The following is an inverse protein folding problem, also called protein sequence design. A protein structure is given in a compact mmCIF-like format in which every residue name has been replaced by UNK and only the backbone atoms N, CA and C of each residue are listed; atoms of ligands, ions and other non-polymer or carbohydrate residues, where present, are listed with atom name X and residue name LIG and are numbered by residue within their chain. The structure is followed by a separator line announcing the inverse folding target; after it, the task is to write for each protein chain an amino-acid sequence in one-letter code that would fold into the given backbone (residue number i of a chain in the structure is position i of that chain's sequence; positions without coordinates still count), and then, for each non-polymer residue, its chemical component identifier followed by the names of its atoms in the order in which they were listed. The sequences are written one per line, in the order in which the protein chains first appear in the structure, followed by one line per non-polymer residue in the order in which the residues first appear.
data_IF_200664113670
#
_entry.id   IF_200664113670
#
_cell.length_a   1.000
_cell.length_b   1.000
_cell.length_c   1.000
_cell.angle_alpha   90.00
_cell.angle_beta   90.00
_cell.angle_gamma   90.00
#
_symmetry.space_group_name_H-M   'P 1'
#
loop_
_entity.id
_entity.type
_entity.pdbx_description
1 polymer ?
#
# COMPACT_ATOMS: atom_id res chain seq x y z
N UNK A 1 8.32 12.98 -41.47
CA UNK A 1 7.15 11.94 -42.00
C UNK A 1 7.69 9.92 -41.08
N UNK A 2 8.98 10.03 -41.12
CA UNK A 2 9.79 9.04 -40.83
C UNK A 2 9.31 8.39 -39.03
N UNK A 3 9.00 9.43 -38.23
CA UNK A 3 8.52 9.19 -37.13
C UNK A 3 7.21 8.63 -36.62
N UNK A 4 6.14 9.02 -37.95
CA UNK A 4 4.90 8.53 -37.81
C UNK A 4 4.31 7.04 -38.28
N UNK A 5 5.53 6.92 -39.09
CA UNK A 5 5.34 5.38 -39.36
C UNK A 5 5.63 4.22 -38.02
N UNK A 6 6.51 4.67 -37.03
CA UNK A 6 7.05 3.67 -35.63
C UNK A 6 5.95 3.66 -34.40
N UNK A 7 5.08 4.83 -34.57
CA UNK A 7 3.66 4.37 -33.59
C UNK A 7 3.07 3.50 -34.04
N UNK A 8 2.82 2.28 -34.55
CA UNK A 8 2.30 1.13 -35.00
C UNK A 8 2.89 -0.06 -33.78
N UNK A 9 1.79 0.15 -32.65
CA UNK A 9 1.47 -1.09 -31.75
C UNK A 9 3.24 -1.48 -30.83
N UNK A 10 4.07 -0.37 -30.19
CA UNK A 10 4.81 -0.54 -29.44
C UNK A 10 3.87 -0.99 -28.13
N UNK A 11 3.69 -2.17 -27.58
CA UNK A 11 3.35 -2.88 -26.49
C UNK A 11 3.97 -1.82 -25.48
N UNK A 12 3.02 -1.37 -24.30
CA UNK A 12 3.65 -0.59 -23.36
C UNK A 12 4.60 -1.24 -22.80
N UNK A 13 4.29 -2.93 -22.20
CA UNK A 13 4.69 -3.29 -21.43
C UNK A 13 6.16 -4.40 -22.30
N UNK A 14 6.28 -3.80 -23.11
CA UNK A 14 7.52 -4.37 -24.04
C UNK A 14 8.94 -3.55 -23.49
N UNK A 15 9.86 -4.73 -23.04
CA UNK A 15 11.17 -4.13 -22.60
C UNK A 15 12.04 -3.63 -23.76
N UNK A 16 12.43 -2.50 -24.12
CA UNK A 16 12.88 -2.27 -24.96
C UNK A 16 14.56 -2.59 -24.81
N UNK A 17 15.53 -2.47 -26.06
CA UNK A 17 16.93 -2.58 -25.89
C UNK A 17 18.03 -2.01 -24.54
N UNK A 18 17.56 -1.01 -24.66
CA UNK A 18 18.11 0.38 -23.53
C UNK A 18 17.48 -0.29 -22.19
N UNK A 19 16.09 -0.53 -21.62
CA UNK A 19 16.01 -1.37 -20.63
C UNK A 19 16.21 -2.54 -20.24
N UNK A 20 16.79 -3.61 -20.69
CA UNK A 20 17.16 -4.75 -20.53
C UNK A 20 18.44 -4.87 -19.24
N UNK A 21 19.14 -4.05 -19.21
CA UNK A 21 19.79 -3.95 -17.92
C UNK A 21 19.51 -3.74 -16.58
N UNK A 22 18.33 -2.84 -16.16
CA UNK A 22 17.80 -2.24 -15.68
C UNK A 22 16.58 -3.09 -15.25
N UNK A 23 15.91 -3.99 -16.30
CA UNK A 23 15.20 -5.20 -16.13
C UNK A 23 15.43 -6.12 -15.07
N UNK A 24 16.86 -6.59 -16.04
CA UNK A 24 17.91 -7.76 -15.12
C UNK A 24 18.05 -7.23 -13.36
N UNK A 25 18.31 -6.13 -13.32
CA UNK A 25 19.01 -5.36 -11.96
C UNK A 25 17.62 -5.68 -11.42
N UNK A 26 16.32 -4.99 -11.63
CA UNK A 26 15.40 -5.11 -11.30
C UNK A 26 14.67 -6.37 -10.61
N UNK A 27 14.60 -7.55 -11.56
CA UNK A 27 14.42 -9.09 -11.15
C UNK A 27 15.06 -9.43 -10.28
N UNK A 28 16.52 -9.44 -10.37
CA UNK A 28 17.52 -9.81 -9.61
C UNK A 28 16.96 -9.58 -8.36
N UNK A 29 17.27 -8.07 -7.82
CA UNK A 29 16.68 -7.42 -6.55
C UNK A 29 14.97 -7.82 -6.35
N UNK A 30 14.09 -8.28 -6.97
CA UNK A 30 12.54 -8.49 -6.35
C UNK A 30 12.28 -10.17 -6.19
N UNK A 31 13.65 -10.53 -6.89
CA UNK A 31 13.11 -12.38 -6.89
C UNK A 31 14.22 -12.40 -5.19
N UNK A 32 15.31 -11.59 -5.32
CA UNK A 32 15.42 -11.92 -4.01
C UNK A 32 15.38 -11.50 -2.85
N UNK A 33 14.45 -10.36 -2.57
CA UNK A 33 13.48 -10.21 -1.24
C UNK A 33 12.61 -10.83 -1.25
N UNK A 34 11.99 -11.77 -2.13
CA UNK A 34 10.71 -12.34 -1.91
C UNK A 34 10.88 -13.89 -1.62
N UNK A 35 12.52 -14.10 -2.20
CA UNK A 35 12.86 -15.53 -1.81
C UNK A 35 13.07 -15.37 -0.51
N UNK A 36 14.10 -14.52 0.42
CA UNK A 36 13.74 -14.23 1.63
C UNK A 36 12.64 -14.10 2.37
N UNK A 37 11.44 -13.34 1.95
CA UNK A 37 10.24 -14.27 2.66
C UNK A 37 9.67 -15.29 2.10
N UNK A 38 9.93 -16.03 1.29
CA UNK A 38 9.62 -17.59 0.83
C UNK A 38 10.64 -18.34 2.03
N UNK A 39 11.45 -18.17 2.06
CA UNK A 39 12.32 -18.94 2.80
C UNK A 39 12.20 -19.40 4.27
N UNK A 40 12.08 -17.64 4.88
CA UNK A 40 11.89 -17.93 6.55
C UNK A 40 10.03 -18.50 6.69
N UNK A 41 9.53 -18.23 5.79
CA UNK A 41 7.84 -18.72 5.76
C UNK A 41 7.48 -20.03 5.30
N UNK A 42 8.41 -20.50 4.64
CA UNK A 42 8.11 -21.92 3.84
C UNK A 42 7.55 -23.04 4.84
N UNK A 43 8.08 -23.31 5.79
CA UNK A 43 7.55 -24.47 6.51
C UNK A 43 6.21 -24.43 7.27
N UNK A 44 5.69 -22.84 7.57
CA UNK A 44 4.96 -22.71 8.21
C UNK A 44 4.17 -22.50 7.30
N UNK A 45 3.72 -22.03 6.30
CA UNK A 45 3.00 -21.27 4.85
C UNK A 45 2.46 -22.39 4.31
N UNK A 46 3.54 -23.71 3.88
CA UNK A 46 2.72 -24.70 2.40
C UNK A 46 2.45 -25.63 3.49
N UNK A 47 1.95 -25.62 4.35
CA UNK A 47 1.25 -26.79 5.01
C UNK A 47 0.11 -26.98 4.90
N UNK A 48 -0.91 -27.86 4.52
CA UNK A 48 -2.22 -27.46 4.03
C UNK A 48 -3.19 -27.74 5.37
N UNK A 49 -4.12 -26.73 5.87
CA UNK A 49 -4.49 -26.38 7.17
C UNK A 49 -6.15 -25.98 7.10
N UNK A 50 -6.96 -25.92 7.77
CA UNK A 50 -8.38 -26.03 7.93
C UNK A 50 -8.89 -24.54 8.30
N UNK A 51 -7.82 -23.49 8.38
CA UNK A 51 -7.73 -22.42 8.98
C UNK A 51 -6.77 -21.30 8.45
N UNK A 52 -6.71 -21.20 7.09
CA UNK A 52 -5.65 -19.77 6.61
C UNK A 52 -5.83 -18.49 7.58
N UNK A 53 -6.83 -18.14 7.78
CA UNK A 53 -6.85 -16.74 8.17
C UNK A 53 -6.30 -16.73 9.44
N UNK A 54 -6.60 -17.16 10.41
CA UNK A 54 -5.79 -17.12 11.59
C UNK A 54 -4.47 -17.87 11.43
N UNK A 55 -3.94 -18.85 10.33
CA UNK A 55 -2.21 -19.20 10.32
C UNK A 55 -1.58 -17.74 10.06
N UNK A 56 -2.29 -17.17 9.07
CA UNK A 56 -1.98 -15.81 7.96
C UNK A 56 -1.56 -14.44 9.07
N UNK A 57 -2.23 -14.55 9.50
CA UNK A 57 -2.90 -12.94 10.33
C UNK A 57 -2.14 -13.47 11.92
N UNK A 58 -2.06 -14.84 12.42
CA UNK A 58 -1.22 -14.95 13.69
C UNK A 58 0.04 -15.31 13.26
N UNK A 59 0.62 -15.55 12.60
CA UNK A 59 2.30 -15.38 12.07
C UNK A 59 2.99 -14.76 11.26
N UNK A 60 2.26 -13.78 10.19
CA UNK A 60 2.91 -13.12 9.70
C UNK A 60 2.63 -11.41 10.24
N UNK A 61 4.11 -10.95 10.91
CA UNK A 61 4.06 -9.99 11.37
C UNK A 61 5.03 -9.07 10.80
N UNK A 62 4.60 -8.23 9.82
CA UNK A 62 5.80 -6.99 9.39
C UNK A 62 4.43 -6.00 9.33
N UNK A 63 5.22 -4.82 9.89
CA UNK A 63 4.49 -3.44 10.73
C UNK A 63 3.51 -3.07 9.24
N UNK A 64 2.17 -2.78 10.10
CA UNK A 64 1.10 -2.30 9.24
C UNK A 64 0.71 -3.02 7.90
N UNK A 65 1.45 -4.00 7.65
CA UNK A 65 0.76 -5.27 6.83
C UNK A 65 -0.21 -6.12 6.96
N UNK A 66 -0.88 -6.42 5.98
CA UNK A 66 -2.18 -7.69 6.81
C UNK A 66 -1.71 -8.92 5.31
N UNK A 67 -1.58 -9.89 5.78
CA UNK A 67 -1.35 -10.95 4.95
C UNK A 67 -2.59 -11.44 4.20
N UNK A 68 -3.58 -11.03 3.80
CA UNK A 68 -5.04 -11.02 3.52
C UNK A 68 -5.18 -11.92 2.48
N UNK A 69 -4.32 -11.39 1.15
CA UNK A 69 -3.64 -11.97 -0.36
C UNK A 69 -3.26 -13.53 -0.12
N UNK A 70 -2.85 -13.67 0.85
CA UNK A 70 -2.42 -15.01 1.18
C UNK A 70 -3.17 -16.26 1.50
N UNK A 71 -4.26 -15.49 2.30
CA UNK A 71 -5.78 -15.95 3.05
C UNK A 71 -6.49 -15.99 2.07
N UNK A 72 -6.59 -14.73 1.14
CA UNK A 72 -7.86 -15.25 -0.11
C UNK A 72 -7.15 -16.26 -1.46
N UNK A 73 -6.14 -16.27 -1.83
CA UNK A 73 -5.40 -17.02 -2.67
C UNK A 73 -5.38 -18.51 -2.15
N UNK A 74 -5.55 -19.11 -0.78
CA UNK A 74 -5.13 -20.38 -0.12
C UNK A 74 -7.25 -20.42 0.42
N UNK A 75 -7.53 -19.90 0.52
CA UNK A 75 -9.10 -20.07 0.91
C UNK A 75 -10.20 -18.93 0.21
N UNK A 76 -10.49 -19.43 -0.79
CA UNK A 76 -11.33 -17.95 -1.51
C UNK A 76 -12.21 -17.18 -0.33
N UNK A 77 -12.48 -16.47 -0.02
CA UNK A 77 -13.55 -15.84 0.61
C UNK A 77 -13.15 -14.34 0.45
N UNK A 78 -14.62 -13.17 0.84
CA UNK A 78 -13.94 -11.99 0.86
C UNK A 78 -13.64 -11.17 2.37
N UNK A 79 -12.47 -11.80 2.29
CA UNK A 79 -11.32 -11.42 3.48
C UNK A 79 -11.05 -10.30 3.68
N UNK A 80 -10.50 -9.58 2.52
CA UNK A 80 -10.58 -8.12 2.53
C UNK A 80 -11.73 -6.70 3.05
N UNK A 81 -11.70 -5.40 3.41
CA UNK A 81 -12.57 -5.19 3.61
C UNK A 81 -13.02 -4.44 2.51
N UNK A 82 -14.19 -5.16 2.48
CA UNK A 82 -14.70 -4.96 0.80
C UNK A 82 -15.18 -3.45 0.68
N UNK A 83 -15.36 -2.49 1.52
CA UNK A 83 -15.61 -0.90 1.27
C UNK A 83 -14.46 -0.13 1.15
N UNK A 84 -13.18 -1.05 1.17
CA UNK A 84 -11.96 -0.30 1.09
C UNK A 84 -11.42 -0.80 -0.16
N UNK A 85 -11.58 -2.29 -0.55
CA UNK A 85 -11.06 -3.06 -1.61
C UNK A 85 -12.13 -3.86 -2.44
N UNK A 86 -12.84 -3.09 -3.12
CA UNK A 86 -14.44 -3.96 -3.26
C UNK A 86 -14.22 -4.62 -4.66
N UNK A 87 -13.32 -5.05 -5.16
CA UNK A 87 -12.92 -5.66 -6.33
C UNK A 87 -11.51 -6.72 -5.89
N UNK A 88 -10.87 -6.25 -4.88
CA UNK A 88 -9.52 -6.85 -5.01
C UNK A 88 -9.96 -8.55 -4.52
N UNK A 89 -10.74 -8.90 -3.73
CA UNK A 89 -11.03 -10.91 -3.64
C UNK A 89 -11.46 -10.88 -5.27
N UNK A 90 -12.11 -10.57 -5.91
CA UNK A 90 -12.33 -11.25 -7.37
C UNK A 90 -11.39 -10.99 -8.21
N UNK A 91 -10.20 -10.25 -8.41
CA UNK A 91 -8.96 -9.99 -9.01
C UNK A 91 -8.13 -11.07 -8.47
N UNK A 92 -8.03 -11.75 -7.28
CA UNK A 92 -7.43 -12.95 -6.68
C UNK A 92 -7.99 -14.21 -7.10
N UNK A 93 -9.13 -13.77 -7.85
CA UNK A 93 -9.71 -15.62 -7.45
C UNK A 93 -9.12 -16.37 -8.74
N UNK A 94 -8.34 -16.08 -9.77
CA UNK A 94 -7.71 -16.70 -10.62
C UNK A 94 -6.32 -17.52 -9.90
N UNK A 95 -6.01 -16.54 -9.09
CA UNK A 95 -4.91 -17.16 -8.20
C UNK A 95 -5.38 -18.42 -7.15
N UNK A 96 -6.49 -18.11 -6.70
CA UNK A 96 -6.93 -18.86 -5.57
C UNK A 96 -6.94 -20.42 -6.81
N UNK A 97 -7.95 -20.35 -7.81
CA UNK A 97 -8.17 -21.41 -8.49
C UNK A 97 -6.69 -21.96 -8.77
N UNK A 98 -5.72 -21.48 -9.31
CA UNK A 98 -4.49 -22.06 -9.73
C UNK A 98 -3.93 -22.67 -8.58
N UNK A 99 -3.88 -22.04 -7.34
CA UNK A 99 -3.72 -22.26 -6.45
C UNK A 99 -3.84 -23.78 -5.52
N UNK A 100 -5.45 -23.59 -5.60
CA UNK A 100 -6.32 -25.41 -5.87
C UNK A 100 -6.09 -26.64 -6.55
N UNK A 101 -5.72 -26.22 -7.96
CA UNK A 101 -4.79 -26.75 -8.97
C UNK A 101 -3.75 -27.64 -8.37
N UNK A 102 -2.83 -26.83 -7.56
CA UNK A 102 -1.59 -26.60 -6.92
C UNK A 102 -1.09 -27.54 -6.21
N UNK A 103 -2.20 -27.37 -5.07
CA UNK A 103 -2.45 -28.41 -3.92
C UNK A 103 -2.73 -29.26 -4.56
N UNK A 104 -3.82 -29.81 -5.37
CA UNK A 104 -4.03 -31.17 -5.41
C UNK A 104 -2.98 -31.72 -6.17
N UNK A 105 -1.83 -31.20 -6.80
CA UNK A 105 -1.18 -31.78 -7.60
C UNK A 105 0.06 -32.40 -6.44
N UNK A 106 0.31 -30.89 -5.93
CA UNK A 106 1.66 -31.14 -4.94
C UNK A 106 1.32 -31.54 -3.58
N UNK A 107 0.28 -31.41 -2.82
CA UNK A 107 0.45 -31.77 -1.79
C UNK A 107 0.79 -30.58 -0.42
N UNK A 108 0.85 -29.57 -1.29
CA UNK A 108 1.15 -28.40 -0.68
C UNK A 108 0.98 -26.50 -0.89
N UNK A 109 0.06 -26.19 0.07
CA UNK A 109 0.00 -24.67 -0.26
C UNK A 109 0.83 -24.05 -0.96
N UNK A 110 0.61 -23.31 -2.32
CA UNK A 110 1.61 -22.60 -3.14
C UNK A 110 1.32 -21.51 -3.39
N UNK A 111 0.41 -20.72 -2.44
CA UNK A 111 0.11 -19.38 -2.09
C UNK A 111 1.02 -18.67 -2.00
N UNK A 112 2.06 -18.96 -0.83
CA UNK A 112 3.10 -18.26 -1.26
C UNK A 112 3.83 -17.91 -2.32
N UNK A 113 4.06 -18.92 -3.47
CA UNK A 113 4.94 -18.75 -4.48
C UNK A 113 4.00 -17.70 -5.48
N UNK A 114 2.83 -17.91 -5.46
CA UNK A 114 1.77 -17.00 -5.98
C UNK A 114 1.57 -15.79 -6.20
N UNK A 115 1.76 -15.55 -4.62
CA UNK A 115 1.62 -14.22 -4.69
C UNK A 115 2.57 -13.87 -4.56
N UNK A 116 4.01 -13.93 -4.24
CA UNK A 116 5.28 -13.45 -4.83
C UNK A 116 5.16 -13.06 -6.17
N UNK A 117 5.28 -14.01 -7.27
CA UNK A 117 4.85 -14.08 -8.73
C UNK A 117 4.56 -12.78 -8.90
N UNK A 118 2.78 -12.72 -8.39
CA UNK A 118 2.32 -11.11 -8.73
C UNK A 118 2.60 -10.25 -8.16
N UNK A 119 3.56 -10.01 -6.98
CA UNK A 119 4.10 -8.97 -5.95
C UNK A 119 5.50 -8.78 -7.35
N UNK A 120 5.96 -9.30 -7.77
CA UNK A 120 7.50 -9.45 -8.44
C UNK A 120 6.80 -9.07 -9.94
N UNK A 121 5.72 -9.49 -10.34
CA UNK A 121 5.50 -8.81 -11.32
C UNK A 121 5.07 -7.22 -10.96
N UNK A 122 4.03 -7.05 -10.22
CA UNK A 122 4.10 -5.47 -10.08
C UNK A 122 4.94 -4.82 -9.80
N UNK A 123 5.71 -4.94 -8.55
CA UNK A 123 6.61 -4.29 -8.47
C UNK A 123 7.44 -4.00 -9.74
N UNK A 124 8.21 -4.65 -10.63
CA UNK A 124 8.74 -4.89 -11.78
C UNK A 124 8.65 -3.70 -12.78
N UNK A 125 7.36 -4.10 -13.33
CA UNK A 125 6.29 -2.93 -14.10
C UNK A 125 6.05 -1.55 -13.52
N UNK A 126 5.80 -1.87 -11.73
CA UNK A 126 5.72 -0.15 -11.66
C UNK A 126 6.97 0.23 -11.48
N UNK A 127 8.23 0.05 -11.14
CA UNK A 127 9.56 0.45 -11.33
C UNK A 127 9.79 1.03 -12.88
N UNK A 128 9.33 -0.17 -14.03
CA UNK A 128 9.63 0.24 -15.31
C UNK A 128 8.60 1.42 -15.56
N UNK A 129 7.68 1.48 -15.04
CA UNK A 129 6.75 2.85 -15.81
C UNK A 129 7.37 3.73 -15.00
N UNK A 130 7.96 4.33 -13.68
CA UNK A 130 8.81 5.29 -13.63
C UNK A 130 9.84 5.45 -14.27
N UNK A 131 10.77 4.68 -15.10
CA UNK A 131 11.46 4.90 -16.14
C UNK A 131 11.30 5.58 -17.17
N UNK A 132 9.78 4.52 -17.55
CA UNK A 132 9.37 4.78 -18.88
C UNK A 132 8.58 6.49 -18.64
N UNK A 133 8.44 6.75 -17.60
CA UNK A 133 7.98 8.46 -17.22
C UNK A 133 9.12 9.36 -17.31
N UNK A 134 10.10 8.77 -16.67
CA UNK A 134 11.61 9.75 -16.70
C UNK A 134 12.17 10.04 -18.04
N UNK A 135 11.96 9.05 -19.06
CA UNK A 135 12.29 8.96 -19.94
C UNK A 135 11.52 9.87 -21.35
N UNK A 136 10.53 9.23 -21.01
CA UNK A 136 9.49 9.46 -22.43
C UNK A 136 8.65 10.48 -22.11
N UNK A 137 8.32 10.81 -21.00
CA UNK A 137 7.49 11.88 -20.47
C UNK A 137 8.20 12.90 -20.31
N UNK A 138 9.22 12.97 -19.17
CA UNK A 138 10.34 14.15 -18.36
C UNK A 138 11.20 14.23 -19.34
N UNK A 139 12.15 13.31 -19.69
CA UNK A 139 12.72 13.32 -21.63
C UNK A 139 14.31 13.36 -20.73
N UNK A 140 14.55 12.61 -19.76
CA UNK A 140 15.73 12.63 -19.43
C UNK A 140 16.96 11.57 -19.75
N UNK A 141 17.91 11.33 -19.78
CA UNK A 141 18.87 10.46 -20.07
C UNK A 141 17.96 8.60 -19.53
N UNK A 142 19.35 8.19 -20.29
CA UNK A 142 19.23 6.61 -19.70
C UNK A 142 19.80 6.34 -18.50
N UNK A 143 20.98 7.08 -17.91
CA UNK A 143 21.50 6.88 -16.74
C UNK A 143 21.18 7.44 -15.66
N UNK A 144 20.65 8.45 -15.87
CA UNK A 144 19.49 9.45 -15.00
C UNK A 144 18.05 8.95 -14.32
N UNK A 145 17.97 7.86 -15.73
CA UNK A 145 16.41 7.45 -15.06
C UNK A 145 16.31 5.94 -14.70
N UNK A 146 17.74 5.40 -14.79
CA UNK A 146 18.06 4.24 -13.78
C UNK A 146 18.72 4.15 -12.50
N UNK A 147 19.42 5.68 -12.45
CA UNK A 147 19.75 5.96 -10.73
C UNK A 147 18.34 6.69 -10.09
N UNK A 148 17.47 7.03 -10.78
CA UNK A 148 16.01 7.34 -10.00
C UNK A 148 15.12 6.13 -9.82
N UNK A 149 14.98 5.27 -10.68
CA UNK A 149 14.26 4.15 -10.39
C UNK A 149 15.00 3.22 -9.24
N UNK A 150 16.86 3.28 -9.60
CA UNK A 150 17.07 2.81 -8.18
C UNK A 150 16.69 2.83 -7.02
N UNK A 151 16.85 4.40 -7.25
CA UNK A 151 16.59 5.15 -5.78
C UNK A 151 14.99 5.56 -5.32
N UNK A 152 13.46 4.71 -6.35
CA UNK A 152 12.85 4.50 -6.30
C UNK A 152 12.27 2.92 -5.27
N UNK A 153 13.33 2.43 -5.93
CA UNK A 153 13.25 0.86 -5.26
C UNK A 153 14.41 0.54 -3.60
N UNK A 154 15.20 1.22 -3.57
CA UNK A 154 15.93 1.20 -2.25
C UNK A 154 15.16 2.19 -1.05
N UNK A 155 13.55 2.75 -1.40
CA UNK A 155 12.74 2.84 -0.29
C UNK A 155 12.28 1.99 0.81
N UNK A 156 12.47 2.16 1.26
CA UNK A 156 11.79 0.90 2.80
C UNK A 156 10.68 0.35 2.44
N UNK A 157 9.53 1.16 2.60
CA UNK A 157 8.17 0.38 2.02
C UNK A 157 7.72 0.17 0.70
N UNK A 158 8.69 0.74 0.04
CA UNK A 158 8.85 0.59 -1.97
C UNK A 158 8.91 -0.88 -1.91
N UNK A 159 9.92 -1.21 -0.96
CA UNK A 159 10.94 -2.55 -1.56
C UNK A 159 9.91 -3.45 -0.08
N UNK A 160 9.28 -3.70 0.62
CA UNK A 160 8.17 -4.05 1.85
C UNK A 160 7.26 -4.06 0.97
N UNK A 161 6.96 -3.06 0.20
CA UNK A 161 5.05 -3.53 -0.66
C UNK A 161 5.41 -4.58 -1.80
N UNK A 162 6.69 -4.49 -2.42
CA UNK A 162 6.91 -5.69 -3.14
C UNK A 162 7.38 -7.23 -2.59
N UNK A 163 7.40 -7.38 -1.47
CA UNK A 163 7.56 -8.75 -0.33
C UNK A 163 6.62 -9.08 -0.29
N UNK A 164 5.57 -8.38 0.50
CA UNK A 164 4.89 -8.90 1.50
C UNK A 164 3.48 -8.63 0.76
N UNK A 165 2.40 -9.34 1.58
CA UNK A 165 1.27 -10.19 0.70
C UNK A 165 0.20 -9.80 0.84
N UNK A 166 0.70 -7.86 0.51
CA UNK A 166 -0.84 -7.05 0.62
C UNK A 166 -1.34 -6.35 -0.76
N UNK A 167 -2.17 -5.58 -1.21
CA UNK A 167 -2.23 -4.78 -1.91
C UNK A 167 -1.59 -3.71 -2.29
N UNK A 168 -0.80 -3.15 -2.01
CA UNK A 168 -0.20 -1.58 -2.13
C UNK A 168 0.69 -1.93 -2.98
N UNK A 169 1.34 -2.97 -3.88
CA UNK A 169 1.78 -3.01 -4.84
C UNK A 169 1.34 -3.19 -5.95
N UNK A 170 -0.05 -3.78 -5.76
CA UNK A 170 -0.66 -3.60 -6.74
C UNK A 170 -1.22 -2.44 -7.54
N UNK A 171 -1.70 -1.73 -6.49
CA UNK A 171 -2.26 0.00 -6.74
C UNK A 171 -0.69 0.53 -7.08
N UNK A 172 0.47 0.55 -7.11
CA UNK A 172 1.58 0.94 -7.17
C UNK A 172 1.75 1.04 -8.43
N UNK A 173 1.60 -0.05 -9.18
CA UNK A 173 1.54 -0.67 -10.77
C UNK A 173 0.36 -0.08 -11.62
N UNK A 174 -0.72 -0.17 -10.65
CA UNK A 174 -1.40 0.76 -11.69
C UNK A 174 -1.65 2.28 -12.04
N UNK A 175 -1.11 2.58 -10.95
CA UNK A 175 -0.91 4.47 -10.57
C UNK A 175 -0.30 4.97 -11.51
N UNK A 176 1.41 3.99 -11.88
CA UNK A 176 2.22 4.33 -12.45
C UNK A 176 1.70 3.85 -13.59
N UNK A 177 1.25 2.87 -14.36
CA UNK A 177 1.16 2.83 -15.70
C UNK A 177 -0.40 4.12 -15.47
N UNK A 178 -0.74 4.03 -15.33
CA UNK A 178 -2.20 5.20 -15.59
C UNK A 178 -1.07 6.49 -15.50
N UNK A 179 -0.34 6.98 -14.74
CA UNK A 179 0.12 8.24 -15.03
C UNK A 179 1.06 7.90 -16.05
N UNK A 180 2.02 7.01 -16.97
CA UNK A 180 2.77 6.64 -18.07
C UNK A 180 1.13 7.18 -19.13
N UNK A 181 0.57 6.48 -19.57
CA UNK A 181 -0.63 6.78 -20.07
C UNK A 181 -0.87 8.10 -20.03
N UNK A 182 -1.44 8.84 -19.30
CA UNK A 182 -1.72 10.00 -18.82
C UNK A 182 -0.59 11.05 -19.15
N UNK A 183 0.82 10.80 -19.31
CA UNK A 183 2.41 11.41 -19.54
C UNK A 183 1.50 11.54 -21.28
N UNK A 184 1.90 10.71 -21.53
CA UNK A 184 1.26 10.31 -23.35
C UNK A 184 -0.08 11.15 -23.71
N UNK A 185 -0.83 10.96 -22.94
CA UNK A 185 -1.84 11.53 -23.55
C UNK A 185 -1.59 13.12 -23.41
N UNK A 186 -1.51 13.69 -22.60
CA UNK A 186 -1.04 15.26 -22.50
C UNK A 186 -0.04 15.52 -23.31
N UNK A 187 1.06 14.84 -23.83
CA UNK A 187 2.29 14.82 -24.98
C UNK A 187 1.79 15.09 -26.22
N UNK A 188 0.22 13.94 -26.69
CA UNK A 188 -0.08 13.62 -28.06
C UNK A 188 -1.28 14.95 -28.07
N UNK A 189 -1.76 15.40 -26.91
CA UNK A 189 -3.03 16.27 -27.02
C UNK A 189 -4.41 15.57 -27.30
N UNK A 190 -4.38 13.93 -27.16
CA UNK A 190 -5.43 13.20 -27.25
C UNK A 190 -6.20 12.76 -26.28
N UNK A 191 -7.86 12.96 -25.66
CA UNK A 191 -8.53 13.14 -24.48
C UNK A 191 -8.75 11.62 -24.30
N UNK A 192 -8.41 11.52 -22.87
CA UNK A 192 -8.68 10.23 -22.24
C UNK A 192 -10.17 9.98 -22.76
N UNK A 193 -10.74 9.08 -22.74
CA UNK A 193 -11.70 8.12 -23.90
C UNK A 193 -12.92 8.14 -21.86
N UNK A 194 -13.91 7.79 -22.54
CA UNK A 194 -14.83 7.12 -21.37
C UNK A 194 -14.39 6.21 -20.82
N UNK A 195 -13.89 5.16 -21.25
CA UNK A 195 -14.32 3.34 -21.67
C UNK A 195 -12.53 3.53 -20.58
N UNK A 196 -12.15 4.17 -20.87
CA UNK A 196 -10.38 4.42 -20.55
C UNK A 196 -10.15 4.46 -19.13
N UNK A 197 -10.84 5.63 -18.78
CA UNK A 197 -11.51 6.26 -17.62
C UNK A 197 -12.33 5.36 -16.72
N UNK A 198 -12.75 4.81 -17.22
CA UNK A 198 -13.64 3.67 -16.46
C UNK A 198 -12.88 2.72 -16.59
N UNK A 199 -12.17 2.06 -17.68
CA UNK A 199 -11.35 0.88 -17.04
C UNK A 199 -10.30 0.94 -15.85
N UNK A 200 -9.86 2.04 -16.13
CA UNK A 200 -8.59 2.35 -15.09
C UNK A 200 -9.32 2.86 -13.40
N UNK A 201 -10.26 3.11 -13.52
CA UNK A 201 -10.94 3.56 -12.32
C UNK A 201 -11.86 2.03 -11.53
N UNK A 202 -12.12 1.08 -12.56
CA UNK A 202 -12.38 0.00 -12.43
C UNK A 202 -10.89 -0.77 -11.40
N UNK A 203 -9.99 -0.54 -12.33
CA UNK A 203 -8.92 -1.78 -11.47
C UNK A 203 -8.30 -0.81 -10.33
N UNK A 204 -8.33 0.27 -10.23
CA UNK A 204 -7.26 1.07 -9.15
C UNK A 204 -8.66 1.04 -8.01
N UNK A 205 -9.74 1.66 -8.17
CA UNK A 205 -10.99 1.63 -7.09
C UNK A 205 -11.57 0.56 -6.40
N UNK A 206 -11.20 -0.70 -7.85
CA UNK A 206 -11.51 -1.94 -6.89
C UNK A 206 -10.10 -2.80 -5.95
N UNK A 207 -8.86 -2.48 -6.19
CA UNK A 207 -7.88 -2.46 -5.18
C UNK A 207 -7.98 -2.03 -4.05
N UNK A 208 -7.89 -0.57 -4.30
CA UNK A 208 -8.11 0.74 -3.05
C UNK A 208 -9.19 1.67 -3.71
N UNK A 209 -10.25 2.26 -2.94
CA UNK A 209 -10.81 2.61 -3.35
C UNK A 209 -10.71 4.57 -3.76
N UNK A 210 -9.75 5.16 -2.80
CA UNK A 210 -9.21 6.18 -2.53
C UNK A 210 -8.54 6.43 -3.67
N UNK A 211 -7.60 4.86 -4.38
CA UNK A 211 -7.28 5.34 -5.32
C UNK A 211 -7.93 6.27 -6.57
N UNK A 212 -9.09 5.44 -6.56
CA UNK A 212 -10.13 5.96 -7.73
C UNK A 212 -9.71 7.23 -8.35
N UNK A 213 -10.34 7.89 -7.17
CA UNK A 213 -10.11 9.62 -7.37
C UNK A 213 -8.83 10.08 -8.23
N UNK A 214 -7.92 9.40 -8.05
CA UNK A 214 -6.46 10.06 -9.26
C UNK A 214 -6.94 9.77 -10.09
N UNK A 215 -7.19 8.80 -10.39
CA UNK A 215 -7.59 8.31 -12.35
C UNK A 215 -8.83 9.69 -12.50
N UNK A 216 -9.63 10.11 -12.21
CA UNK A 216 -10.42 11.11 -12.40
C UNK A 216 -9.62 12.35 -12.49
N UNK A 217 -8.83 12.53 -11.52
CA UNK A 217 -7.64 13.75 -11.61
C UNK A 217 -7.13 13.66 -13.31
N UNK A 218 -6.21 12.33 -13.26
CA UNK A 218 -5.76 12.00 -14.41
C UNK A 218 -6.67 12.28 -15.66
N UNK A 219 -7.82 12.19 -15.73
CA UNK A 219 -8.88 12.85 -16.60
C UNK A 219 -9.42 13.84 -16.99
N UNK A 220 -9.52 14.79 -15.49
CA UNK A 220 -9.32 16.10 -15.41
C UNK A 220 -8.33 17.10 -16.22
N UNK A 221 -6.84 16.49 -15.89
CA UNK A 221 -5.94 17.31 -15.97
C UNK A 221 -5.84 17.27 -18.03
N UNK A 222 -5.90 15.57 -18.61
CA UNK A 222 -6.26 15.42 -20.07
C UNK A 222 -7.04 16.00 -21.01
N UNK A 223 -8.48 15.88 -20.19
CA UNK A 223 -9.49 16.14 -20.56
C UNK A 223 -10.23 18.24 -20.31
N UNK A 224 -9.27 18.45 -19.42
CA UNK A 224 -9.59 20.12 -19.14
C UNK A 224 -11.21 20.26 -19.14
N UNK A 225 -11.61 21.01 -19.54
CA UNK A 225 -13.12 21.55 -19.99
C UNK A 225 -13.70 20.19 -20.12
N UNK A 226 -13.26 19.36 -21.19
CA UNK A 226 -14.06 18.18 -21.65
C UNK A 226 -14.34 17.16 -20.67
N UNK A 227 -13.88 16.93 -19.53
CA UNK A 227 -14.08 16.74 -18.37
C UNK A 227 -15.83 16.91 -17.35
N UNK A 228 -15.71 18.28 -17.78
CA UNK A 228 -17.08 18.42 -16.95
C UNK A 228 -18.37 18.28 -18.11
N UNK A 229 -17.71 17.82 -19.05
CA UNK A 229 -19.38 17.58 -20.49
C UNK A 229 -20.23 16.84 -19.64
N UNK A 230 -21.74 16.69 -19.27
CA UNK A 230 -23.01 15.72 -19.32
C UNK A 230 -22.69 14.25 -19.37
N UNK A 231 -22.40 13.84 -20.36
CA UNK A 231 -21.59 12.82 -20.80
C UNK A 231 -20.87 12.13 -20.01
N UNK A 232 -19.38 12.72 -20.41
CA UNK A 232 -18.46 12.27 -20.06
C UNK A 232 -18.26 12.50 -18.04
N UNK A 233 -19.20 13.17 -17.30
CA UNK A 233 -19.02 13.29 -15.76
C UNK A 233 -20.17 12.13 -15.74
N UNK A 234 -21.28 11.92 -16.30
CA UNK A 234 -22.30 10.45 -16.02
C UNK A 234 -21.48 8.85 -16.13
N UNK A 235 -20.90 9.06 -17.44
CA UNK A 235 -20.64 7.83 -17.98
C UNK A 235 -19.28 7.26 -17.25
N UNK A 236 -18.32 8.46 -16.83
CA UNK A 236 -16.63 8.44 -16.78
C UNK A 236 -16.52 8.34 -15.35
N UNK A 237 -17.44 8.94 -14.83
CA UNK A 237 -17.22 9.71 -12.84
C UNK A 237 -18.48 8.82 -12.03
N UNK A 238 -20.08 9.10 -12.68
CA UNK A 238 -20.92 8.83 -11.55
C UNK A 238 -21.23 7.51 -11.83
N UNK A 239 -21.47 6.92 -12.94
CA UNK A 239 -21.93 5.74 -12.94
C UNK A 239 -20.67 4.87 -12.62
N UNK A 240 -19.70 4.64 -13.12
CA UNK A 240 -18.31 3.54 -12.74
C UNK A 240 -18.69 3.88 -10.98
N UNK A 241 -18.56 5.37 -10.37
CA UNK A 241 -18.72 5.35 -8.89
C UNK A 241 -19.74 4.61 -7.84
N UNK A 242 -21.14 4.48 -8.62
CA UNK A 242 -21.78 4.35 -7.84
C UNK A 242 -22.32 2.72 -8.21
N UNK A 243 -22.08 2.11 -9.33
CA UNK A 243 -21.56 0.70 -9.21
C UNK A 243 -20.95 -0.36 -8.79
N UNK A 244 -19.04 0.39 -8.39
CA UNK A 244 -18.68 0.07 -7.54
C UNK A 244 -18.86 -0.05 -6.02
N UNK A 245 -19.83 1.15 -5.72
CA UNK A 245 -20.32 1.61 -4.30
C UNK A 245 -21.79 0.05 -3.86
N UNK A 246 -22.15 0.13 -5.19
CA UNK A 246 -23.38 -0.91 -4.85
C UNK A 246 -23.10 -2.14 -5.02
N UNK A 247 -22.18 -2.45 -5.95
CA UNK A 247 -20.99 -3.70 -5.54
C UNK A 247 -20.33 -4.03 -4.18
N UNK A 248 -19.92 -3.33 -3.58
CA UNK A 248 -19.09 -3.57 -2.57
C UNK A 248 -20.14 -3.50 -1.28
N UNK A 249 -21.27 -3.11 -1.48
CA UNK A 249 -22.77 -3.30 -0.45
C UNK A 249 -23.21 -4.70 -1.13
N UNK A 250 -23.26 -4.92 -2.37
CA UNK A 250 -24.04 -6.41 -2.27
C UNK A 250 -22.80 -7.20 -1.99
N UNK A 251 -21.88 -7.29 -2.09
CA UNK A 251 -20.60 -8.10 -1.79
C UNK A 251 -20.45 -8.58 -0.29
N UNK A 252 -20.55 -7.28 0.50
CA UNK A 252 -20.74 -7.32 2.20
C UNK A 252 -21.99 -8.27 2.30
N UNK A 253 -23.27 -7.77 1.83
CA UNK A 253 -24.30 -8.47 2.41
C UNK A 253 -24.02 -10.35 1.73
N UNK A 254 -23.46 -10.95 0.79
CA UNK A 254 -23.66 -11.91 0.61
C UNK A 254 -22.64 -13.09 0.87
N UNK A 255 -21.06 -12.36 1.14
CA UNK A 255 -19.67 -12.78 1.51
C UNK A 255 -19.76 -12.58 3.23
N UNK A 256 -20.01 -11.45 3.75
CA UNK A 256 -19.30 -10.81 4.49
C UNK A 256 -19.94 -10.96 6.13
N UNK A 257 -21.37 -10.46 5.66
CA UNK A 257 -22.48 -10.39 6.73
C UNK A 257 -23.12 -11.37 7.51
N UNK A 258 -23.29 -12.52 6.35
CA UNK A 258 -23.37 -13.95 7.07
C UNK A 258 -22.75 -14.68 7.83
N UNK A 259 -21.20 -14.06 7.65
CA UNK A 259 -20.35 -15.43 8.70
C UNK A 259 -20.15 -14.12 9.91
N UNK A 260 -20.34 -12.96 9.45
CA UNK A 260 -19.54 -11.70 10.59
C UNK A 260 -21.11 -11.93 11.65
N UNK A 261 -22.68 -12.22 11.16
CA UNK A 261 -23.56 -12.37 12.03
C UNK A 261 -23.37 -13.72 12.85
N UNK A 262 -23.29 -14.62 12.47
CA UNK A 262 -23.24 -15.98 13.12
C UNK A 262 -21.95 -15.66 13.96
N UNK A 263 -20.89 -15.14 14.09
CA UNK A 263 -19.40 -15.19 14.84
C UNK A 263 -20.31 -13.54 15.94
N UNK A 264 -20.95 -13.28 15.69
CA UNK A 264 -21.69 -11.86 16.43
C UNK A 264 -22.38 -12.78 17.61
N UNK A 265 -23.43 -13.36 17.61
CA UNK A 265 -24.71 -14.28 17.63
C UNK A 265 -23.97 -15.23 18.78
N UNK A 266 -22.53 -15.96 18.03
CA UNK A 266 -22.16 -17.01 18.86
C UNK A 266 -21.14 -16.17 19.99
N UNK A 267 -20.93 -15.04 19.65
CA UNK A 267 -20.11 -13.98 20.62
C UNK A 267 -21.04 -14.25 22.12
N UNK A 268 -22.38 -13.17 21.41
CA UNK A 268 -23.90 -12.89 22.69
C UNK A 268 -23.51 -13.77 23.45
N UNK A 269 -24.12 -15.12 22.87
CA UNK A 269 -24.18 -16.70 23.52
C UNK A 269 -23.46 -16.55 24.23
N UNK A 270 -22.00 -16.88 24.20
CA UNK A 270 -21.03 -17.15 25.02
C UNK A 270 -20.35 -15.82 26.22
N UNK A 271 -20.97 -14.87 26.05
CA UNK A 271 -21.25 -13.96 26.78
C UNK A 271 -22.34 -14.09 27.79
N UNK A 272 -23.25 -14.42 27.43
CA UNK A 272 -24.46 -14.29 28.14
C UNK A 272 -24.57 -15.86 29.12
N UNK A 273 -23.76 -16.61 28.63
CA UNK A 273 -23.39 -17.95 29.04
C UNK A 273 -22.41 -17.67 30.31
N UNK A 274 -21.41 -17.21 30.20
CA UNK A 274 -19.78 -16.66 30.89
C UNK A 274 -20.71 -15.82 32.16
N UNK A 275 -21.77 -15.08 31.96
CA UNK A 275 -22.41 -13.93 32.90
C UNK A 275 -23.54 -14.75 33.88
N UNK A 276 -24.42 -15.51 33.13
CA UNK A 276 -24.97 -16.48 34.21
C UNK A 276 -24.03 -17.74 34.92
N UNK A 277 -23.02 -17.69 34.42
CA UNK A 277 -22.04 -18.46 35.63
C UNK A 277 -21.40 -17.80 36.71
N UNK A 278 -21.04 -16.61 35.99
CA UNK A 278 -20.49 -15.86 37.25
C UNK A 278 -21.11 -15.11 38.25
N UNK A 279 -22.93 -15.07 37.51
CA UNK A 279 -23.79 -14.76 38.47
C UNK A 279 -23.94 -15.65 38.85
N UNK A 280 -24.34 -17.02 38.82
CA UNK A 280 -24.29 -18.24 39.70
C UNK A 280 -22.94 -18.73 40.86
N UNK A 281 -21.76 -18.28 40.13
CA UNK A 281 -20.79 -18.68 41.45
C UNK A 281 -21.09 -17.50 42.63
N UNK A 282 -21.28 -16.19 42.04
CA UNK A 282 -21.29 -15.40 43.28
C UNK A 282 -22.76 -15.39 43.62
N UNK A 283 -23.84 -16.00 43.54
CA UNK A 283 -24.86 -16.46 44.54
C UNK A 283 -24.70 -17.65 45.40
N UNK A 284 -23.65 -18.43 45.19
CA UNK A 284 -23.33 -19.83 45.80
C UNK A 284 -22.32 -19.11 46.50
N UNK A 285 -21.23 -18.55 46.45
CA UNK A 285 -20.68 -17.77 47.44
C UNK A 285 -21.08 -16.81 48.24
N UNK A 286 -21.77 -15.87 48.08
CA UNK A 286 -22.78 -15.17 48.93
C UNK A 286 -23.54 -15.94 49.96
N UNK A 287 -24.39 -17.06 49.95
CA UNK A 287 -24.33 -18.33 50.30
C UNK A 287 -23.74 -18.81 51.83
N UNK A 288 -22.23 -19.37 50.93
CA UNK A 288 -21.51 -19.33 51.86
C UNK A 288 -21.33 -18.64 52.94
N UNK A 289 -21.16 -17.60 52.43
CA UNK A 289 -20.59 -15.91 53.39
C UNK A 289 -21.81 -16.39 54.51
N UNK A 290 -23.02 -16.27 54.41
CA UNK A 290 -24.11 -15.88 54.95
C UNK A 290 -24.31 -16.84 55.62
N UNK A 291 -23.79 -18.42 55.76
CA UNK A 291 -23.86 -19.57 56.44
C UNK A 291 -23.01 -19.38 57.60
N UNK A 292 -21.70 -18.83 57.08
CA UNK A 292 -20.47 -18.63 58.07
C UNK A 292 -20.58 -17.27 58.88
N UNK A 293 -21.75 -16.50 59.15
CA UNK A 293 -22.09 -15.38 59.83
C UNK A 293 -20.93 -14.36 58.97
N UNK A 294 -20.34 -14.38 58.10
CA UNK A 294 -20.02 -13.36 57.64
C UNK A 294 -21.00 -12.07 56.14
N UNK A 295 -20.76 -10.82 56.39
CA UNK A 295 -21.65 -10.14 55.42
C UNK A 295 -20.62 -10.07 53.96
N UNK A 296 -21.50 -10.18 53.07
CA UNK A 296 -20.84 -10.76 51.76
C UNK A 296 -20.00 -9.09 50.71
N UNK A 297 -19.09 -9.01 51.10
CA UNK A 297 -18.11 -7.63 50.52
C UNK A 297 -18.46 -7.61 49.15
N UNK A 298 -18.73 -6.65 48.73
CA UNK A 298 -19.77 -5.88 47.67
C UNK A 298 -18.73 -6.15 46.22
N UNK A 299 -18.75 -6.95 45.36
CA UNK A 299 -17.71 -7.09 44.66
C UNK A 299 -17.21 -5.82 43.90
N UNK A 300 -15.69 -5.54 44.70
CA UNK A 300 -14.42 -4.56 43.72
C UNK A 300 -15.12 -4.35 42.46
N UNK A 301 -15.57 -3.51 41.51
CA UNK A 301 -15.06 -3.79 40.08
C UNK A 301 -13.91 -4.17 39.65
N UNK A 302 -13.55 -5.00 39.10
CA UNK A 302 -12.65 -5.43 38.28
C UNK A 302 -11.58 -4.19 37.70
N UNK A 303 -10.63 -3.67 38.30
CA UNK A 303 -10.10 -2.27 37.34
C UNK A 303 -9.86 -2.97 35.62
N UNK A 304 -10.71 -2.09 34.75
CA UNK A 304 -11.08 -2.49 33.56
C UNK A 304 -8.93 -1.85 33.15
N UNK A 305 -8.40 -2.87 32.68
CA UNK A 305 -7.18 -3.01 32.17
C UNK A 305 -7.49 -1.28 30.98
N UNK A 306 -6.59 -0.47 31.15
CA UNK A 306 -6.81 0.34 29.78
C UNK A 306 -6.32 -0.17 28.67
N UNK A 307 -6.82 0.25 27.54
CA UNK A 307 -6.60 -0.49 26.29
C UNK A 307 -5.38 0.71 25.95
N UNK A 308 -4.46 0.24 25.72
CA UNK A 308 -3.52 0.90 24.26
C UNK A 308 -4.40 1.75 23.46
N UNK A 309 -4.39 3.04 23.26
CA UNK A 309 -4.52 3.66 22.42
C UNK A 309 -3.85 3.72 21.12
N UNK A 310 -4.38 2.81 19.95
CA UNK A 310 -3.21 2.04 18.91
C UNK A 310 -3.60 3.63 18.01
N UNK A 311 -4.27 4.56 18.23
CA UNK A 311 -5.13 5.41 17.02
C UNK A 311 -5.44 7.37 18.06
N UNK A 312 -5.28 8.19 17.55
CA UNK A 312 -5.42 9.65 18.15
C UNK A 312 -7.29 9.17 17.81
N UNK A 313 -8.20 10.61 18.12
CA UNK A 313 -8.88 10.75 18.64
C UNK A 313 -9.73 11.02 17.08
N UNK A 314 -11.16 10.00 16.74
CA UNK A 314 -11.70 10.58 15.51
C UNK A 314 -12.11 11.62 15.77
N UNK A 315 -12.73 12.92 13.95
CA UNK A 315 -13.14 13.76 14.37
C UNK A 315 -14.87 12.59 14.14
N UNK A 316 -15.45 11.79 13.97
CA UNK A 316 -16.61 11.45 14.72
C UNK A 316 -16.87 9.74 14.37
N UNK A 317 -17.81 9.27 14.96
CA UNK A 317 -18.09 7.81 14.83
C UNK A 317 -18.62 7.84 13.96
N UNK A 318 -18.63 8.76 12.48
CA UNK A 318 -19.36 7.81 11.12
C UNK A 318 -18.49 6.59 10.43
N UNK A 319 -19.19 5.89 9.09
CA UNK A 319 -18.62 5.20 8.64
C UNK A 319 -17.44 5.20 8.23
N UNK A 320 -16.65 6.55 7.54
CA UNK A 320 -15.60 6.67 7.34
C UNK A 320 -14.70 7.83 8.44
N UNK A 321 -15.19 9.04 9.18
CA UNK A 321 -14.87 9.40 10.16
C UNK A 321 -14.04 8.47 10.84
N UNK A 322 -14.65 7.44 11.33
CA UNK A 322 -13.95 6.64 12.93
C UNK A 322 -12.49 6.60 12.47
N UNK A 323 -12.04 6.55 11.01
CA UNK A 323 -10.85 5.67 10.74
C UNK A 323 -9.62 7.11 10.97
N UNK A 324 -10.43 8.64 10.76
CA UNK A 324 -9.53 9.97 11.12
C UNK A 324 -8.76 10.05 12.56
N UNK A 325 -7.97 10.75 12.52
CA UNK A 325 -6.96 11.14 13.85
C UNK A 325 -6.76 12.78 13.60
N UNK A 326 -7.61 13.66 14.48
CA UNK A 326 -7.16 14.74 14.93
C UNK A 326 -5.71 15.03 16.32
N UNK A 327 -5.30 14.00 16.81
CA UNK A 327 -4.50 14.35 17.97
C UNK A 327 -3.09 14.16 17.87
N UNK A 328 -2.80 13.25 16.73
CA UNK A 328 -1.43 12.72 16.71
C UNK A 328 -0.41 13.94 15.96
N UNK A 329 0.64 14.10 16.57
CA UNK A 329 1.09 15.23 16.11
C UNK A 329 1.75 15.30 14.38
N UNK A 330 1.18 16.43 13.35
CA UNK A 330 1.32 15.65 12.14
C UNK A 330 2.63 15.93 12.00
N UNK A 331 3.79 17.13 12.36
CA UNK A 331 5.09 17.28 12.01
C UNK A 331 5.87 16.01 12.42
N UNK A 332 5.70 15.56 13.14
CA UNK A 332 6.26 14.26 13.64
C UNK A 332 5.73 13.40 13.17
N UNK A 333 4.58 13.18 13.11
CA UNK A 333 4.07 11.87 11.82
C UNK A 333 4.27 12.04 9.98
N UNK A 334 4.72 13.47 9.88
CA UNK A 334 5.51 13.54 8.22
C UNK A 334 6.82 12.92 8.46
N UNK A 335 7.75 13.87 9.54
CA UNK A 335 9.43 13.40 9.54
C UNK A 335 9.69 11.79 9.92
N UNK A 336 8.81 11.10 11.02
CA UNK A 336 9.39 9.60 11.60
C UNK A 336 8.99 8.53 10.58
N UNK A 337 7.19 9.22 9.72
CA UNK A 337 6.46 7.92 9.28
C UNK A 337 6.49 8.02 8.22
N UNK A 338 5.93 9.35 7.30
CA UNK A 338 5.91 9.51 5.99
C UNK A 338 6.69 9.67 5.59
N UNK A 339 7.69 10.23 5.31
CA UNK A 339 9.17 10.14 4.71
C UNK A 339 10.06 9.75 5.20
N UNK A 340 10.01 9.40 6.90
CA UNK A 340 11.29 9.21 7.76
C UNK A 340 11.08 7.47 7.49
N UNK A 341 10.46 6.43 8.24
CA UNK A 341 10.09 5.02 7.27
C UNK A 341 9.61 4.64 6.45
N UNK A 342 9.17 5.42 5.50
CA UNK A 342 8.91 5.25 4.01
C UNK A 342 9.67 4.87 3.15
N UNK A 343 10.56 5.98 3.80
CA UNK A 343 12.19 5.91 2.81
C UNK A 343 13.35 4.80 3.55
N UNK A 344 12.92 4.50 4.88
CA UNK A 344 14.14 4.08 5.83
C UNK A 344 13.82 3.44 6.78
N UNK A 345 13.80 1.94 6.89
CA UNK A 345 13.40 1.19 8.04
C UNK A 345 14.11 2.00 9.22
N UNK A 346 13.07 2.18 10.95
CA UNK A 346 13.52 2.13 12.43
C UNK A 346 14.50 0.51 12.26
N UNK A 347 15.46 0.75 13.02
CA UNK A 347 16.54 -0.08 13.93
C UNK A 347 15.58 -0.33 15.36
N UNK A 348 15.01 0.44 15.69
CA UNK A 348 14.05 0.15 17.13
C UNK A 348 12.64 0.08 16.64
N UNK A 349 11.79 -0.92 17.18
CA UNK A 349 11.01 -1.79 16.71
C UNK A 349 10.65 -1.96 15.04
N UNK A 350 11.76 -2.42 14.91
CA UNK A 350 11.98 -2.98 13.76
C UNK A 350 10.94 -3.48 13.37
N UNK A 351 9.92 -3.13 12.40
CA UNK A 351 9.21 -3.98 11.43
C UNK A 351 7.94 -4.29 12.52
N UNK A 352 7.81 -4.17 14.11
CA UNK A 352 7.02 -4.62 14.81
C UNK A 352 5.62 -3.45 14.30
N UNK A 353 4.27 -4.51 14.90
CA UNK A 353 3.16 -4.33 14.78
C UNK A 353 3.02 -2.82 15.62
N UNK A 354 1.67 -2.22 15.77
CA UNK A 354 1.17 -1.35 16.57
C UNK A 354 0.57 -2.42 17.70
N UNK A 355 0.04 -3.09 17.40
CA UNK A 355 -0.86 -4.03 17.56
C UNK A 355 0.17 -4.81 19.46
N UNK A 356 1.51 -4.72 18.92
CA UNK A 356 2.60 -5.14 19.65
C UNK A 356 2.80 -3.96 20.63
N UNK A 357 4.38 -3.61 21.07
CA UNK A 357 4.77 -2.37 21.64
C UNK A 357 5.26 -1.59 21.08
N UNK A 358 5.15 -1.66 19.94
CA UNK A 358 5.93 -0.22 18.96
C UNK A 358 4.71 0.96 19.28
N UNK A 359 5.48 2.34 19.57
CA UNK A 359 4.91 3.24 19.41
C UNK A 359 4.28 3.73 18.25
N UNK A 360 3.41 5.17 18.09
CA UNK A 360 2.76 5.02 16.51
C UNK A 360 4.22 6.00 16.25
N UNK A 361 4.54 6.94 16.94
CA UNK A 361 6.35 7.57 16.33
C UNK A 361 7.58 6.85 17.01
N UNK A 362 8.17 6.57 16.06
CA UNK A 362 9.96 6.13 16.27
C UNK A 362 10.92 6.89 15.97
N UNK A 363 11.66 7.26 16.76
CA UNK A 363 12.67 8.59 16.16
C UNK A 363 14.05 7.73 15.68
N UNK A 364 14.71 8.52 14.75
CA UNK A 364 15.81 7.31 14.33
C UNK A 364 16.95 7.55 15.52
N UNK A 365 18.12 7.00 15.76
CA UNK A 365 18.94 6.96 16.87
C UNK A 365 20.18 7.53 16.23
N UNK A 366 20.46 7.56 14.55
CA UNK A 366 21.17 8.34 13.73
C UNK A 366 21.09 9.34 13.22
N UNK A 367 21.80 10.92 13.37
CA UNK A 367 21.68 12.04 12.87
C UNK A 367 21.84 11.42 11.14
N UNK A 368 22.45 10.92 10.66
CA UNK A 368 22.61 10.35 9.33
C UNK A 368 21.40 10.43 8.51
N UNK A 369 20.30 9.30 9.15
CA UNK A 369 19.05 9.06 8.29
C UNK A 369 18.50 10.11 8.24
N UNK A 370 18.30 11.57 9.40
CA UNK A 370 17.60 12.67 8.95
C UNK A 370 18.69 13.34 8.11
N UNK A 371 19.93 12.79 7.77
CA UNK A 371 20.50 14.04 6.42
C UNK A 371 20.12 13.48 5.69
N UNK A 372 19.86 12.14 4.86
CA UNK A 372 19.46 11.26 4.09
C UNK A 372 18.47 11.38 3.66
N UNK A 373 17.13 11.60 4.91
CA UNK A 373 15.87 11.99 4.52
C UNK A 373 15.91 13.82 4.02
N UNK A 374 16.18 13.96 4.88
CA UNK A 374 16.07 15.84 4.15
C UNK A 374 17.29 16.17 3.27
N UNK A 375 18.14 15.14 2.27
CA UNK A 375 18.61 15.22 1.12
C UNK A 375 17.53 14.79 -0.15
N UNK A 376 17.31 13.61 0.23
CA UNK A 376 16.10 13.17 -0.99
C UNK A 376 14.60 14.29 -0.34
N UNK A 377 14.04 14.80 0.58
CA UNK A 377 13.21 15.80 0.67
C UNK A 377 13.42 17.34 -0.43
N UNK A 378 14.79 17.64 0.03
CA UNK A 378 15.32 18.93 -0.97
C UNK A 378 15.23 18.73 -2.02
N UNK A 379 15.89 17.15 -2.76
CA UNK A 379 16.21 17.08 -4.28
C UNK A 379 14.21 17.26 -4.83
N UNK A 380 13.14 16.50 -3.53
CA UNK A 380 11.96 16.53 -4.32
C UNK A 380 11.60 17.72 -4.46
N UNK A 381 11.80 18.59 -3.67
CA UNK A 381 11.36 20.42 -3.34
C UNK A 381 11.65 20.47 -4.34
N UNK A 382 13.73 20.43 -4.27
CA UNK A 382 13.79 21.35 -6.26
C UNK A 382 13.26 20.82 -7.35
N UNK A 383 12.75 19.25 -7.52
CA UNK A 383 12.68 18.67 -8.59
C UNK A 383 11.20 19.42 -8.80
N UNK A 384 10.04 19.85 -8.06
CA UNK A 384 8.61 20.11 -8.07
C UNK A 384 9.33 21.63 -8.58
N UNK A 385 9.85 22.82 -7.77
CA UNK A 385 10.31 23.87 -8.50
C UNK A 385 11.09 23.98 -9.74
N UNK A 386 11.18 23.02 -9.96
CA UNK A 386 12.33 23.15 -11.48
C UNK A 386 10.79 22.51 -12.81
N UNK A 387 9.95 21.89 -12.23
CA UNK A 387 8.89 21.21 -13.02
C UNK A 387 7.55 21.77 -13.00
N UNK A 388 7.50 23.05 -12.56
CA UNK A 388 6.18 23.95 -11.91
C UNK A 388 5.54 24.19 -13.48
N UNK A 389 6.01 24.26 -14.56
CA UNK A 389 5.27 24.71 -15.91
C UNK A 389 4.79 23.08 -16.61
N UNK A 390 5.16 22.35 -16.25
CA UNK A 390 4.59 20.69 -16.47
C UNK A 390 3.36 20.29 -15.75
N UNK A 391 2.38 20.67 -16.84
CA UNK A 391 0.74 19.27 -16.76
C UNK A 391 0.82 18.80 -16.34
N UNK A 392 2.00 18.05 -16.55
CA UNK A 392 2.31 16.14 -16.09
C UNK A 392 2.45 16.26 -15.02
N UNK A 393 3.40 17.14 -14.35
CA UNK A 393 4.04 17.27 -13.14
C UNK A 393 2.94 17.58 -11.79
N UNK A 394 1.91 18.21 -12.20
CA UNK A 394 0.69 18.91 -11.98
C UNK A 394 -0.34 18.08 -11.65
N UNK A 395 0.10 17.17 -12.56
CA UNK A 395 -1.25 15.33 -12.57
C UNK A 395 -0.52 14.64 -11.52
N UNK A 396 0.90 14.72 -11.06
CA UNK A 396 0.99 13.48 -10.20
C UNK A 396 1.36 14.24 -8.72
N UNK A 397 1.72 15.84 -9.38
CA UNK A 397 1.32 16.06 -8.00
C UNK A 397 -0.15 16.18 -7.03
N UNK A 398 -0.95 16.45 -8.00
CA UNK A 398 -2.47 16.32 -7.72
C UNK A 398 -2.96 14.49 -6.81
N UNK A 399 -2.02 13.20 -6.98
CA UNK A 399 -1.92 12.15 -6.54
C UNK A 399 -1.50 12.52 -5.33
N UNK A 400 -0.01 13.17 -4.96
CA UNK A 400 0.33 13.51 -3.98
C UNK A 400 -0.40 13.87 -3.07
N UNK A 401 -0.82 15.29 -3.40
CA UNK A 401 -1.68 16.23 -2.55
C UNK A 401 -2.84 15.43 -2.20
N UNK A 402 -3.44 14.82 -2.77
CA UNK A 402 -4.83 13.48 -2.34
C UNK A 402 -4.41 12.82 -1.28
N UNK A 403 -2.87 12.40 -1.16
CA UNK A 403 -2.68 10.92 -0.23
C UNK A 403 -2.20 12.25 0.96
N UNK A 404 -1.77 13.33 0.43
CA UNK A 404 -1.46 14.25 1.71
C UNK A 404 -2.52 14.58 3.27
N UNK A 405 -3.44 15.32 1.68
CA UNK A 405 -4.79 15.42 2.21
C UNK A 405 -5.62 14.44 3.39
N UNK A 406 -6.07 12.91 2.93
CA UNK A 406 -6.33 12.08 3.45
C UNK A 406 -5.79 12.06 4.56
N UNK A 407 -3.99 11.25 4.51
CA UNK A 407 -3.44 10.44 5.39
C UNK A 407 -3.27 11.11 6.52
N UNK A 408 -2.32 12.91 6.06
CA UNK A 408 -1.96 13.67 6.77
C UNK A 408 -3.19 14.59 7.50
N UNK A 409 -3.78 15.15 6.31
CA UNK A 409 -4.66 16.37 6.73
C UNK A 409 -5.78 15.53 7.61
N UNK A 410 -6.44 14.79 7.04
CA UNK A 410 -7.65 14.16 7.96
C UNK A 410 -7.08 13.03 9.20
N UNK A 411 -5.93 12.40 8.41
CA UNK A 411 -5.44 11.52 9.90
C UNK A 411 -5.34 10.05 9.49
N UNK A 412 -6.07 10.02 8.16
CA UNK A 412 -6.23 8.52 8.18
C UNK A 412 -5.53 7.28 7.53
N UNK A 413 -5.10 6.80 9.22
CA UNK A 413 -4.16 5.93 9.17
C UNK A 413 -2.93 6.28 9.44
N UNK A 414 -3.01 7.67 10.25
CA UNK A 414 -1.83 8.43 10.29
C UNK A 414 -0.83 7.80 11.29
N UNK A 415 -1.09 6.98 12.32
CA UNK A 415 -0.83 5.82 13.11
C UNK A 415 0.64 4.53 12.03
N UNK A 416 0.11 4.69 10.76
CA UNK A 416 0.52 3.80 9.80
C UNK A 416 0.74 4.21 8.48
N UNK A 417 1.32 5.55 7.94
CA UNK A 417 1.13 6.22 7.31
C UNK A 417 1.69 5.99 6.28
N UNK A 418 3.18 5.07 6.51
CA UNK A 418 4.16 4.56 5.87
C UNK A 418 3.81 3.19 4.80
N UNK A 419 2.56 2.39 5.40
CA UNK A 419 2.36 1.64 4.08
C UNK A 419 1.91 2.43 3.13
N UNK A 420 1.17 3.35 3.40
CA UNK A 420 0.74 4.38 1.67
C UNK A 420 1.98 4.91 1.06
N UNK A 421 2.84 4.44 1.56
CA UNK A 421 4.50 5.16 0.72
C UNK A 421 3.87 4.48 -0.96
N UNK A 422 3.61 2.97 -1.16
CA UNK A 422 3.40 2.63 -2.51
C UNK A 422 2.64 3.51 -2.83
N UNK A 423 1.52 4.21 -2.89
CA UNK A 423 0.52 5.05 -3.52
C UNK A 423 1.13 6.02 -4.68
N UNK A 424 2.63 6.56 -3.98
CA UNK A 424 2.56 8.26 -3.86
C UNK A 424 4.10 8.46 -3.93
N UNK A 425 5.05 7.48 -3.55
CA UNK A 425 6.56 7.84 -3.45
C UNK A 425 7.13 7.33 -4.87
N UNK A 426 6.33 6.75 -5.80
CA UNK A 426 7.38 7.06 -7.26
C UNK A 426 6.87 8.93 -8.07
N UNK A 427 6.17 9.34 -7.22
CA UNK A 427 6.49 10.85 -7.34
C UNK A 427 7.65 11.29 -7.42
N UNK A 428 8.26 11.05 -6.01
CA UNK A 428 9.86 11.61 -5.31
C UNK A 428 10.66 11.21 -6.76
N UNK A 429 11.04 10.30 -7.51
CA UNK A 429 12.02 9.91 -8.23
C UNK A 429 11.33 11.08 -9.58
N UNK A 430 10.36 11.38 -10.00
CA UNK A 430 9.65 11.72 -11.17
C UNK A 430 9.63 13.40 -11.38
N UNK A 431 9.93 13.87 -10.05
CA UNK A 431 9.89 15.10 -9.74
C UNK A 431 11.56 15.05 -9.74
N UNK A 432 12.26 15.15 -9.47
CA UNK A 432 13.54 14.80 -9.00
C UNK A 432 14.35 14.81 -11.05
N UNK A 433 13.19 14.12 -11.57
CA UNK A 433 13.66 14.07 -12.85
C UNK A 433 13.55 15.26 -13.93
N UNK A 434 12.70 16.33 -13.44
CA UNK A 434 12.72 17.49 -13.36
C UNK A 434 13.62 18.87 -13.34
N UNK A 435 14.45 18.14 -12.22
CA UNK A 435 15.31 18.67 -11.87
C UNK A 435 17.14 18.23 -12.87
N UNK A 436 16.88 16.55 -13.06
CA UNK A 436 17.92 16.49 -13.88
C UNK A 436 17.78 16.94 -15.61
N UNK A 437 16.90 17.19 -15.57
CA UNK A 437 16.24 17.96 -16.89
C UNK A 437 16.99 19.44 -17.28
N UNK A 438 17.07 19.83 -16.39
CA UNK A 438 17.43 21.63 -16.46
C UNK A 438 19.16 21.92 -15.88
N UNK A 439 19.49 21.06 -14.76
CA UNK A 439 20.33 21.06 -14.53
C UNK A 439 21.69 21.14 -15.83
N UNK A 440 22.65 21.91 -15.90
CA UNK A 440 23.63 22.01 -16.61
C UNK A 440 24.43 20.99 -16.23
N UNK A 441 24.56 20.50 -17.77
CA UNK A 441 25.50 18.99 -17.91
C UNK A 441 26.82 18.69 -17.24
N UNK A 442 27.61 19.83 -17.12
CA UNK A 442 28.62 20.10 -16.34
C UNK A 442 28.43 20.16 -14.63
N UNK A 443 27.12 19.41 -14.30
CA UNK A 443 26.94 19.40 -12.85
C UNK A 443 26.30 18.15 -12.70
N UNK A 444 25.41 17.42 -13.60
CA UNK A 444 24.83 16.12 -13.62
C UNK A 444 25.87 15.26 -12.90
N UNK A 445 27.30 15.04 -13.43
CA UNK A 445 27.64 13.95 -12.46
C UNK A 445 27.92 14.08 -11.12
N UNK A 446 27.80 15.39 -10.31
CA UNK A 446 27.44 15.89 -8.93
C UNK A 446 26.56 15.24 -8.39
N UNK A 447 24.94 15.53 -9.12
CA UNK A 447 23.90 15.03 -8.53
C UNK A 447 23.94 13.50 -9.04
N UNK A 448 24.41 12.38 -9.80
CA UNK A 448 24.75 11.16 -9.80
C UNK A 448 25.02 10.88 -8.89
N UNK A 449 26.35 11.18 -8.20
CA UNK A 449 27.39 10.70 -7.58
C UNK A 449 26.68 10.65 -5.98
N UNK A 450 25.71 12.37 -5.80
CA UNK A 450 25.05 12.50 -4.65
C UNK A 450 23.69 11.03 -4.90
N UNK A 451 22.97 10.67 -5.52
CA UNK A 451 22.29 10.16 -5.66
C UNK A 451 22.67 8.18 -5.71
N UNK A 452 24.05 8.20 -6.44
CA UNK A 452 24.44 6.83 -6.15
C UNK A 452 24.68 6.22 -4.28
N UNK A 453 25.44 7.82 -3.70
CA UNK A 453 25.90 7.69 -2.46
C UNK A 453 24.36 7.41 -1.30
N UNK A 454 23.74 7.77 -1.82
CA UNK A 454 22.42 8.20 -1.14
C UNK A 454 21.48 6.63 -1.29
N UNK A 455 21.33 5.72 -2.52
CA UNK A 455 21.25 4.87 -2.55
C UNK A 455 22.10 3.83 -2.02
N UNK A 456 23.36 3.90 -2.37
CA UNK A 456 24.40 2.62 -1.69
C UNK A 456 23.29 2.57 -0.17
N UNK A 457 23.66 3.51 0.48
CA UNK A 457 22.81 4.07 2.09
C UNK A 457 22.22 3.24 2.50
N UNK A 458 20.73 3.71 1.50
CA UNK A 458 19.10 2.99 1.53
C UNK A 458 19.06 1.84 1.42
N UNK A 459 19.85 0.91 0.57
CA UNK A 459 19.73 -0.33 0.12
C UNK A 459 20.67 -1.23 1.03
N UNK A 460 22.13 -0.67 1.58
CA UNK A 460 22.98 -1.38 2.42
C UNK A 460 21.99 -1.21 4.18
N UNK A 461 21.37 -0.11 4.37
CA UNK A 461 20.45 0.14 5.89
C UNK A 461 19.38 -0.84 5.62
N UNK A 462 18.77 -0.79 4.82
CA UNK A 462 16.99 -1.25 4.59
C UNK A 462 17.14 -2.66 4.58
N UNK A 463 17.91 -3.52 3.27
CA UNK A 463 18.16 -4.95 2.78
C UNK A 463 18.38 -5.06 4.67
N UNK A 464 19.58 -4.91 4.86
CA UNK A 464 20.50 -5.20 6.20
C UNK A 464 19.18 -5.42 7.27
N UNK A 465 18.48 -4.39 7.30
CA UNK A 465 17.50 -4.73 8.54
C UNK A 465 16.55 -5.63 7.87
N UNK A 466 16.17 -5.80 7.08
CA UNK A 466 15.20 -7.07 6.71
C UNK A 466 15.37 -7.97 7.01
N UNK A 467 16.54 -8.39 5.88
CA UNK A 467 17.49 -9.69 6.43
C UNK A 467 17.54 -10.15 8.18
N UNK A 468 17.95 -8.98 8.74
CA UNK A 468 18.37 -9.72 10.27
C UNK A 468 16.46 -9.48 10.81
N UNK A 469 15.44 -9.23 10.35
CA UNK A 469 13.80 -9.71 11.14
C UNK A 469 13.83 -10.67 10.32
N UNK A 470 14.02 -11.41 8.91
CA UNK A 470 13.73 -12.66 8.42
C UNK A 470 14.64 -13.92 8.84
N UNK A 471 15.71 -13.54 9.06
CA UNK A 471 16.89 -14.45 9.38
C UNK A 471 16.50 -15.19 11.01
#
# INVERSE_FOLDING_TARGET
MIDRMNERTNNIFSIRREERLLALLLMVLLVSINAMVIAHYYNVFTPIQSNYWNLFIGKFHISGFDPITLSVVSDWSAGYNVYRHPLLAFFMYPAYLLNQLLMGITGINCAIFIVAALQIFSAFYAAMFVYKICRDIVGIDVLSSYLLVGLYQSFAYIMLSGMVPDHFIFSSFILTLSLYVTGRRLQSGRPMKIWQTVVYFLFTAGTSLNNGLKIFLSALFVNKGGFFRWRYLLLAVILPSALIWGFARWEYHVFVFPSWYAKKVAKEKKEAEKKKAADFAQAQRDSMLRSQGKTPEAAKPVAKKQKRKLQGTPISNGEFSRWTDITTPRWASLVENVFGEGIQLHKDHLLQDLYGKRPMIVEYGMTLNYIVEGIIVVLFILGILCGLGSPFLWTCLSYFMLDMVLHVGFGFGLNEPYIMSAHWMYIIPIAIAYLLRIINYRFVWVLHLLLISVMMFLYGWNIGLMHTYLS
#
